data_IF_649988568551
#
_entry.id   IF_649988568551
#
_cell.length_a   1.000
_cell.length_b   1.000
_cell.length_c   1.000
_cell.angle_alpha   90.00
_cell.angle_beta   90.00
_cell.angle_gamma   90.00
#
_symmetry.space_group_name_H-M   'P 1'
#
loop_
_entity.id
_entity.type
_entity.pdbx_description
1 polymer ?
#
# COMPACT_ATOMS: atom_id res chain seq x y z
N UNK A 1 24.06 -3.70 -19.15
CA UNK A 1 23.03 -3.14 -18.89
C UNK A 1 22.12 -4.74 -18.71
N UNK A 2 21.91 -5.25 -17.69
CA UNK A 2 20.92 -6.31 -17.15
C UNK A 2 19.99 -5.72 -16.52
N UNK A 3 19.78 -5.23 -16.05
CA UNK A 3 18.27 -4.11 -15.64
C UNK A 3 17.42 -4.04 -16.72
N UNK A 4 18.05 -3.22 -18.34
CA UNK A 4 16.95 -3.20 -19.36
C UNK A 4 16.53 -4.07 -20.13
N UNK A 5 17.33 -5.64 -19.59
CA UNK A 5 17.23 -6.74 -20.25
C UNK A 5 16.01 -7.16 -19.28
N UNK A 6 15.82 -7.06 -18.00
CA UNK A 6 14.65 -7.99 -17.10
C UNK A 6 13.39 -6.76 -16.83
N UNK A 7 13.75 -5.37 -17.10
CA UNK A 7 12.83 -4.19 -17.28
C UNK A 7 12.83 -3.31 -18.11
N UNK A 8 12.26 -3.48 -19.90
CA UNK A 8 12.53 -3.01 -19.96
C UNK A 8 11.91 -1.15 -20.46
N UNK A 9 11.54 -1.23 -19.19
CA UNK A 9 10.37 -0.01 -19.08
C UNK A 9 10.74 1.00 -18.26
N UNK A 10 12.05 0.43 -17.30
CA UNK A 10 12.52 1.21 -16.25
C UNK A 10 13.26 2.44 -17.36
N UNK A 11 13.05 3.76 -16.68
CA UNK A 11 13.67 4.61 -17.21
C UNK A 11 14.92 5.06 -16.10
N UNK A 12 16.45 4.68 -17.31
CA UNK A 12 17.54 4.33 -16.64
C UNK A 12 18.24 5.53 -17.09
N UNK A 13 17.83 6.63 -18.02
CA UNK A 13 18.41 7.72 -18.39
C UNK A 13 18.58 8.75 -17.44
N UNK A 14 18.10 8.69 -15.97
CA UNK A 14 18.20 9.95 -14.56
C UNK A 14 17.48 9.09 -13.67
N UNK A 15 19.04 9.34 -12.04
CA UNK A 15 18.72 8.37 -10.81
C UNK A 15 17.44 8.68 -10.21
N UNK A 16 17.30 9.94 -10.26
CA UNK A 16 15.68 10.36 -9.51
C UNK A 16 14.79 9.64 -9.96
N UNK A 17 14.84 9.66 -11.55
CA UNK A 17 13.18 9.20 -11.87
C UNK A 17 13.28 7.74 -12.15
N UNK A 18 14.76 7.00 -12.00
CA UNK A 18 14.57 5.54 -11.74
C UNK A 18 14.12 4.88 -10.23
N UNK A 19 14.53 6.08 -9.29
CA UNK A 19 14.12 5.82 -7.97
C UNK A 19 12.30 5.77 -7.94
N UNK A 20 11.99 6.74 -8.68
CA UNK A 20 10.59 7.05 -8.26
C UNK A 20 9.95 5.73 -8.73
N UNK A 21 9.99 5.24 -9.60
CA UNK A 21 9.67 3.63 -10.32
C UNK A 21 10.11 2.74 -9.80
N UNK A 22 10.72 2.39 -9.40
CA UNK A 22 11.61 1.43 -8.16
C UNK A 22 10.38 1.60 -7.01
N UNK A 23 10.48 2.88 -6.21
CA UNK A 23 9.26 3.23 -5.71
C UNK A 23 7.86 2.48 -5.58
N UNK A 24 7.25 3.31 -7.07
CA UNK A 24 6.15 2.73 -7.25
C UNK A 24 5.95 1.07 -7.75
N UNK A 25 7.08 0.08 -7.98
CA UNK A 25 7.19 -1.09 -8.02
C UNK A 25 6.54 -1.71 -6.68
N UNK A 26 7.80 -1.23 -5.45
CA UNK A 26 7.55 -1.46 -4.35
C UNK A 26 6.04 -1.86 -3.62
N UNK A 27 5.66 -0.29 -4.16
CA UNK A 27 4.03 0.29 -3.66
C UNK A 27 3.42 -1.02 -4.23
N UNK A 28 3.13 -1.39 -4.96
CA UNK A 28 2.66 -2.51 -6.24
C UNK A 28 2.78 -3.26 -4.97
N UNK A 29 4.04 -3.78 -4.89
CA UNK A 29 4.54 -5.39 -4.01
C UNK A 29 3.41 -5.43 -3.33
N UNK A 30 3.33 -3.94 -2.29
CA UNK A 30 2.97 -3.77 -0.86
C UNK A 30 1.18 -3.60 -0.92
N UNK A 31 0.52 -2.96 -1.92
CA UNK A 31 -1.02 -3.46 -1.82
C UNK A 31 -1.11 -4.79 -2.56
N UNK A 32 -0.40 -5.37 -3.18
CA UNK A 32 -0.92 -7.00 -3.17
C UNK A 32 -0.63 -7.39 -2.79
N UNK A 33 0.17 -7.49 -1.53
CA UNK A 33 0.72 -8.37 -0.64
C UNK A 33 -0.34 -8.16 0.27
N UNK A 34 -1.11 -6.12 1.20
CA UNK A 34 -2.11 -6.66 1.79
C UNK A 34 -3.08 -7.08 1.74
N UNK A 35 -3.51 -7.50 0.34
CA UNK A 35 -4.55 -8.25 0.18
C UNK A 35 -4.18 -9.50 0.99
N UNK A 36 -3.40 -10.04 0.87
CA UNK A 36 -2.93 -11.43 1.32
C UNK A 36 -3.23 -11.55 3.13
N UNK A 37 -3.38 -10.37 3.97
CA UNK A 37 -2.82 -10.12 4.94
C UNK A 37 -4.09 -10.56 5.97
N UNK A 38 -4.70 -11.43 5.97
CA UNK A 38 -5.63 -11.75 6.85
C UNK A 38 -5.97 -11.40 8.47
N UNK A 39 -5.07 -10.35 8.97
CA UNK A 39 -4.97 -10.26 10.90
C UNK A 39 -5.07 -8.67 10.79
N UNK A 40 -5.89 -8.13 10.62
CA UNK A 40 -6.33 -6.84 11.53
C UNK A 40 -5.57 -5.62 11.92
N UNK A 41 -3.96 -5.77 11.54
CA UNK A 41 -3.18 -4.75 11.94
C UNK A 41 -2.03 -4.64 11.05
N UNK A 42 -1.67 -5.87 10.85
CA UNK A 42 -0.55 -5.41 9.64
C UNK A 42 -0.57 -5.05 8.19
N UNK A 43 -1.86 -5.48 7.60
CA UNK A 43 -2.89 -4.84 6.34
C UNK A 43 -2.56 -3.63 6.46
N UNK A 44 -3.24 -2.69 7.38
CA UNK A 44 -3.84 -1.46 7.12
C UNK A 44 -2.48 -0.76 7.37
N UNK A 45 -1.04 -1.06 7.75
CA UNK A 45 0.46 -0.14 7.90
C UNK A 45 0.74 -0.79 6.35
N UNK A 46 0.70 -1.84 5.80
CA UNK A 46 1.15 -2.06 4.67
C UNK A 46 0.70 -1.42 3.44
N UNK A 47 -1.05 -1.26 3.58
CA UNK A 47 -1.90 -0.79 2.46
C UNK A 47 -1.51 0.78 2.75
N UNK A 48 -1.08 1.21 3.72
CA UNK A 48 -1.33 3.20 3.65
C UNK A 48 0.79 3.15 2.95
N UNK A 49 1.33 2.07 3.17
CA UNK A 49 2.61 2.42 3.31
C UNK A 49 2.61 1.76 1.13
N UNK A 50 2.08 1.10 0.75
CA UNK A 50 1.96 1.11 -0.37
C UNK A 50 1.22 2.08 -1.37
N UNK A 51 0.22 2.54 -0.67
CA UNK A 51 -0.24 3.80 -1.45
C UNK A 51 0.36 4.81 -1.26
N UNK A 52 1.24 5.16 0.04
CA UNK A 52 1.98 6.43 -0.04
C UNK A 52 3.43 6.61 -1.34
N UNK A 53 3.73 5.09 -1.17
CA UNK A 53 4.86 5.04 -2.53
C UNK A 53 3.94 4.75 -4.03
N UNK A 54 2.54 4.66 -4.17
CA UNK A 54 1.65 4.96 -5.68
C UNK A 54 1.36 6.30 -5.63
N UNK A 55 1.13 7.27 -4.28
CA UNK A 55 1.28 8.73 -4.60
C UNK A 55 2.42 9.12 -5.22
N UNK A 56 3.83 8.86 -4.21
CA UNK A 56 4.71 9.74 -5.28
C UNK A 56 4.90 9.42 -6.53
N UNK A 57 4.33 8.51 -7.41
CA UNK A 57 4.49 8.36 -8.57
C UNK A 57 3.31 9.09 -9.13
N UNK A 58 2.22 8.58 -9.08
CA UNK A 58 0.81 9.39 -8.90
C UNK A 58 0.92 10.85 -9.67
N UNK A 59 1.65 11.71 -8.19
CA UNK A 59 2.35 12.73 -8.39
C UNK A 59 3.50 13.21 -9.43
N UNK A 60 4.28 12.37 -9.55
CA UNK A 60 5.66 12.53 -10.57
C UNK A 60 4.57 12.24 -11.97
N UNK A 61 3.88 11.64 -12.44
CA UNK A 61 3.54 11.71 -13.71
C UNK A 61 2.17 12.58 -13.44
N UNK A 62 1.83 13.16 -12.38
CA UNK A 62 0.87 14.63 -12.95
C UNK A 62 -0.40 13.77 -13.05
N UNK A 63 -0.94 12.55 -12.23
CA UNK A 63 -1.91 12.37 -12.36
C UNK A 63 -2.74 12.15 -11.12
N UNK A 64 -4.01 13.12 -11.81
CA UNK A 64 -4.91 13.48 -10.62
C UNK A 64 -5.94 12.67 -10.15
N UNK A 65 -6.69 11.64 -10.71
CA UNK A 65 -7.86 10.75 -10.60
C UNK A 65 -7.07 9.80 -9.66
N UNK A 66 -5.50 9.33 -10.23
CA UNK A 66 -4.50 8.15 -9.69
C UNK A 66 -4.37 8.88 -8.11
N UNK A 67 -3.78 9.93 -7.98
CA UNK A 67 -3.12 10.63 -6.72
C UNK A 67 -4.65 10.62 -5.96
N UNK A 68 -6.02 11.03 -6.45
CA UNK A 68 -7.13 10.98 -5.33
C UNK A 68 -7.48 9.54 -4.80
N UNK A 69 -7.30 8.47 -5.82
CA UNK A 69 -7.41 7.03 -5.86
C UNK A 69 -6.32 6.65 -4.56
N UNK A 70 -5.08 6.95 -4.62
CA UNK A 70 -4.08 6.45 -3.30
C UNK A 70 -4.38 6.87 -2.45
N UNK A 71 -4.26 8.41 -2.27
CA UNK A 71 -5.02 9.03 -0.87
C UNK A 71 -6.35 8.57 -0.11
N UNK A 72 -7.20 8.31 -0.99
CA UNK A 72 -8.60 7.17 -0.63
C UNK A 72 -7.75 6.18 0.07
N UNK A 73 -7.01 5.31 -0.52
CA UNK A 73 -6.21 4.36 0.39
C UNK A 73 -5.78 4.84 1.64
N UNK A 74 -4.88 5.64 1.13
CA UNK A 74 -4.07 5.87 2.68
C UNK A 74 -4.54 6.87 3.66
N UNK A 75 -5.83 7.34 3.42
CA UNK A 75 -6.48 7.92 4.51
C UNK A 75 -7.30 6.89 5.10
N UNK A 76 -8.26 5.81 4.38
CA UNK A 76 -8.83 4.37 4.93
C UNK A 76 -7.86 3.83 5.57
N UNK A 77 -6.79 3.36 5.50
CA UNK A 77 -6.05 2.83 6.28
C UNK A 77 -5.24 3.15 7.17
N UNK A 78 -5.32 4.64 6.95
CA UNK A 78 -4.65 5.35 8.27
C UNK A 78 -5.57 5.47 9.41
N UNK A 79 -7.21 5.89 8.67
CA UNK A 79 -7.86 6.06 10.04
C UNK A 79 -8.00 4.53 10.83
N UNK A 80 -8.23 3.51 10.11
CA UNK A 80 -8.54 1.94 10.50
C UNK A 80 -7.13 1.89 11.49
N UNK A 81 -6.08 1.75 11.00
CA UNK A 81 -4.54 1.96 11.98
C UNK A 81 -5.00 2.66 13.45
N UNK A 82 -5.23 3.99 13.30
CA UNK A 82 -5.74 5.00 14.56
C UNK A 82 -6.61 4.05 15.20
N UNK A 83 -8.15 3.90 14.82
CA UNK A 83 -8.60 3.17 15.37
C UNK A 83 -8.25 2.02 16.01
N UNK A 84 -7.53 1.06 15.46
CA UNK A 84 -6.99 -0.44 16.19
C UNK A 84 -5.98 -0.14 16.93
N UNK A 85 -5.01 0.99 16.88
CA UNK A 85 -4.17 1.74 17.72
C UNK A 85 -4.81 2.65 19.01
N UNK A 86 -5.53 3.38 18.95
CA UNK A 86 -6.23 3.75 20.20
C UNK A 86 -7.15 3.13 20.92
N UNK A 87 -7.40 1.60 20.55
CA UNK A 87 -8.36 0.57 21.29
C UNK A 87 -9.85 1.12 20.91
N UNK A 88 -10.16 2.11 19.88
CA UNK A 88 -11.39 2.47 19.70
C UNK A 88 -12.48 1.51 18.17
N UNK A 89 -11.46 0.29 18.01
CA UNK A 89 -12.06 -1.05 17.18
C UNK A 89 -13.01 -1.91 17.95
N UNK A 90 -14.00 -1.68 17.78
CA UNK A 90 -15.02 -2.29 18.19
C UNK A 90 -14.59 -3.29 17.06
N UNK A 91 -14.28 -4.95 17.52
CA UNK A 91 -14.57 -6.26 16.61
C UNK A 91 -16.20 -6.66 16.68
N UNK A 92 -16.49 -6.60 15.67
CA UNK A 92 -17.64 -7.14 15.02
C UNK A 92 -17.72 -8.70 16.08
N UNK A 93 -18.56 -8.99 16.77
CA UNK A 93 -19.02 -10.27 17.26
C UNK A 93 -19.04 -11.14 16.89
N UNK A 94 -18.94 -11.48 15.36
CA UNK A 94 -18.76 -12.48 14.27
C UNK A 94 -17.15 -12.81 14.02
N UNK A 95 -16.56 -11.64 13.96
CA UNK A 95 -15.06 -11.50 14.02
C UNK A 95 -14.64 -12.28 15.24
N UNK A 96 -14.51 -12.59 16.59
CA UNK A 96 -15.01 -12.90 17.33
C UNK A 96 -15.07 -14.50 17.76
N UNK A 97 -15.93 -14.77 17.16
CA UNK A 97 -16.57 -16.23 16.63
C UNK A 97 -15.08 -16.63 15.26
N UNK A 98 -15.00 -16.36 15.08
CA UNK A 98 -14.22 -16.84 13.61
C UNK A 98 -12.85 -16.72 14.39
N UNK A 99 -11.90 -15.83 15.35
CA UNK A 99 -11.08 -16.40 15.94
C UNK A 99 -11.00 -17.52 17.12
N UNK A 100 -12.28 -17.78 17.52
CA UNK A 100 -12.45 -18.39 18.52
C UNK A 100 -12.60 -20.10 17.96
N UNK A 101 -12.40 -20.28 16.37
CA UNK A 101 -12.58 -21.53 15.86
C UNK A 101 -11.43 -22.04 15.28
N UNK A 102 -10.27 -20.98 15.61
CA UNK A 102 -8.93 -21.37 15.00
C UNK A 102 -8.06 -21.68 15.85
N UNK A 103 -8.26 -21.56 17.24
CA UNK A 103 -7.76 -21.70 18.53
C UNK A 103 -7.98 -22.69 19.19
#
# INVERSE_FOLDING_TARGET
MLLEKILPYLPVSSLPETLVYVVAGAGIVFLTYGIFLEVERRQDLVLLLGACCLIVYALYIRNLIFTLAMAGIAIGSLIEFLEIYFGLHKHSPEDLERYKKLG
#
